data_IF_741280628118
#
_entry.id   IF_741280628118
#
_cell.length_a   1.000
_cell.length_b   1.000
_cell.length_c   1.000
_cell.angle_alpha   90.00
_cell.angle_beta   90.00
_cell.angle_gamma   90.00
#
_symmetry.space_group_name_H-M   'P 1'
#
loop_
_entity.id
_entity.type
_entity.pdbx_description
1 polymer ?
#
# COMPACT_ATOMS: atom_id res chain seq x y z
N UNK A 1 -26.16 18.29 8.99
CA UNK A 1 -25.13 18.46 8.46
C UNK A 1 -25.25 17.22 6.97
N UNK A 2 -25.25 17.95 5.96
CA UNK A 2 -24.46 17.06 4.95
C UNK A 2 -23.92 15.97 4.90
N UNK A 3 -23.72 15.00 4.80
CA UNK A 3 -22.48 14.24 5.28
C UNK A 3 -21.21 13.93 3.55
N UNK A 4 -20.47 14.79 3.88
CA UNK A 4 -19.69 15.30 2.55
C UNK A 4 -18.89 13.66 2.00
N UNK A 5 -18.83 13.73 0.50
CA UNK A 5 -18.24 12.75 -0.04
C UNK A 5 -16.57 12.81 0.57
N UNK A 6 -15.81 11.63 1.19
CA UNK A 6 -14.67 11.72 1.48
C UNK A 6 -13.85 10.38 0.21
N UNK A 7 -12.48 10.86 -0.16
CA UNK A 7 -12.36 10.12 -1.29
C UNK A 7 -10.54 9.94 -0.53
N UNK A 8 -9.99 8.68 -0.41
CA UNK A 8 -8.80 8.35 0.34
C UNK A 8 -8.06 7.91 -0.63
N UNK A 9 -6.46 8.69 -0.35
CA UNK A 9 -5.71 8.61 -1.35
C UNK A 9 -4.89 7.83 -0.56
N UNK A 10 -3.51 6.78 -0.87
CA UNK A 10 -2.73 5.89 -0.16
C UNK A 10 -1.20 6.01 -1.09
N UNK A 11 -0.07 6.25 -1.27
CA UNK A 11 0.88 5.51 -1.70
C UNK A 11 1.27 4.73 -0.41
N UNK A 12 1.92 2.97 -1.56
CA UNK A 12 2.80 2.45 -0.59
C UNK A 12 2.07 1.57 0.62
N UNK A 13 2.57 2.17 1.61
CA UNK A 13 2.03 1.86 2.86
C UNK A 13 0.82 2.40 3.12
N UNK A 14 0.67 3.18 2.83
CA UNK A 14 -0.58 4.13 2.73
C UNK A 14 -1.57 3.71 1.88
N UNK A 15 -1.99 3.08 1.33
CA UNK A 15 -2.48 2.37 0.11
C UNK A 15 -2.80 1.22 0.91
N UNK A 16 -2.13 0.36 1.18
CA UNK A 16 -2.70 -0.35 1.99
C UNK A 16 -3.44 -0.48 3.05
N UNK A 17 -2.82 0.88 3.58
CA UNK A 17 -4.02 1.45 4.67
C UNK A 17 -5.60 2.06 4.14
N UNK A 18 -5.32 2.56 3.35
CA UNK A 18 -6.43 3.10 2.78
C UNK A 18 -7.35 1.85 2.41
N UNK A 19 -6.79 0.93 1.59
CA UNK A 19 -8.02 -0.49 1.18
C UNK A 19 -7.99 -1.34 2.65
N UNK A 20 -6.98 -1.49 3.79
CA UNK A 20 -7.52 -2.21 4.56
C UNK A 20 -8.70 -1.30 5.87
N UNK A 21 -8.35 0.02 5.91
CA UNK A 21 -9.89 0.24 6.18
C UNK A 21 -11.13 0.42 5.86
N UNK A 22 -11.13 0.35 4.50
CA UNK A 22 -12.17 -0.35 3.65
C UNK A 22 -12.96 -1.67 4.18
N UNK A 23 -11.92 -2.47 3.86
CA UNK A 23 -11.98 -3.79 3.80
C UNK A 23 -12.38 -4.04 5.73
N UNK A 24 -11.60 -3.40 6.50
CA UNK A 24 -12.45 -3.41 8.26
C UNK A 24 -13.53 -2.53 8.89
N UNK A 25 -13.42 -1.58 8.14
CA UNK A 25 -14.67 -0.83 8.48
C UNK A 25 -15.70 -0.13 7.84
N UNK A 26 -15.71 -0.19 6.48
CA UNK A 26 -16.95 -0.35 5.74
C UNK A 26 -17.33 -1.23 5.09
N UNK A 27 -16.64 -2.27 5.00
CA UNK A 27 -17.34 -3.71 4.07
C UNK A 27 -18.47 -4.60 5.46
N UNK A 28 -19.14 -4.44 5.46
CA UNK A 28 -19.96 -5.09 6.92
C UNK A 28 -19.70 -6.98 7.45
N UNK A 29 -19.57 -7.21 6.35
CA UNK A 29 -18.95 -8.74 6.27
C UNK A 29 -17.75 -9.10 6.93
N UNK A 30 -16.90 -8.03 7.04
CA UNK A 30 -15.93 -8.37 7.28
C UNK A 30 -15.52 -7.57 8.65
N UNK A 31 -16.49 -6.37 8.72
CA UNK A 31 -15.97 -5.52 9.77
C UNK A 31 -16.14 -6.50 11.26
N UNK A 32 -15.47 -7.00 11.83
CA UNK A 32 -15.66 -7.54 13.10
C UNK A 32 -14.99 -6.85 14.25
N UNK A 33 -14.43 -5.19 13.77
CA UNK A 33 -14.35 -4.26 14.48
C UNK A 33 -15.79 -2.98 14.86
N UNK A 34 -16.03 -3.47 15.90
CA UNK A 34 -16.80 -2.54 16.24
C UNK A 34 -16.14 -1.54 16.87
N UNK A 35 -15.83 0.12 16.42
CA UNK A 35 -14.98 1.43 16.88
C UNK A 35 -15.70 1.81 17.86
N UNK A 36 -16.68 1.71 18.43
CA UNK A 36 -17.67 2.34 19.42
C UNK A 36 -18.25 3.80 19.08
N UNK A 37 -18.07 4.18 18.35
CA UNK A 37 -18.55 5.32 17.30
C UNK A 37 -20.19 5.07 16.73
N UNK A 38 -21.05 5.46 17.38
CA UNK A 38 -22.37 5.41 17.15
C UNK A 38 -22.52 6.14 15.75
N UNK A 39 -22.26 7.54 15.61
CA UNK A 39 -22.58 8.77 15.70
C UNK A 39 -21.93 9.35 14.21
N UNK A 40 -20.72 8.67 13.68
CA UNK A 40 -20.33 9.17 12.51
C UNK A 40 -19.52 7.70 11.97
N UNK A 41 -19.90 7.69 11.11
CA UNK A 41 -19.14 6.52 9.99
C UNK A 41 -18.84 7.24 8.78
N UNK A 42 -17.67 8.19 8.70
CA UNK A 42 -17.40 8.52 7.12
C UNK A 42 -17.51 7.43 6.63
N UNK A 43 -18.28 8.24 5.37
CA UNK A 43 -18.71 8.05 3.59
C UNK A 43 -17.73 7.59 2.84
N UNK A 44 -16.61 6.83 3.19
CA UNK A 44 -15.54 6.80 1.76
C UNK A 44 -16.50 6.46 0.40
N UNK A 45 -16.25 6.96 -0.51
CA UNK A 45 -16.75 7.24 -2.14
C UNK A 45 -16.09 6.34 -2.76
N UNK A 46 -14.59 6.25 -2.85
CA UNK A 46 -13.64 5.52 -3.35
C UNK A 46 -12.43 5.67 -2.99
N UNK A 47 -11.55 4.52 -3.44
CA UNK A 47 -9.96 4.57 -3.17
C UNK A 47 -9.32 5.39 -4.53
N UNK A 48 -7.87 5.65 -3.89
CA UNK A 48 -7.17 5.92 -5.01
C UNK A 48 -5.51 5.65 -4.35
N UNK A 49 -5.04 3.99 -4.63
CA UNK A 49 -3.90 3.38 -4.62
C UNK A 49 -2.70 3.65 -5.17
N UNK A 50 -1.84 3.99 -5.22
CA UNK A 50 -0.48 4.68 -6.09
C UNK A 50 0.50 3.33 -5.43
N UNK A 51 0.97 2.46 -6.26
CA UNK A 51 2.15 1.25 -5.72
C UNK A 51 1.57 0.78 -4.59
N UNK A 52 0.10 0.03 -4.05
CA UNK A 52 0.13 0.11 -2.89
C UNK A 52 0.58 -1.43 -2.74
N UNK A 53 1.22 -1.44 -1.02
CA UNK A 53 1.26 -2.57 -0.30
C UNK A 53 0.56 -3.49 -0.01
N UNK A 54 -0.07 -4.49 -1.32
CA UNK A 54 -0.74 -5.23 -1.19
C UNK A 54 -0.10 -6.63 -1.53
N UNK A 55 0.93 -6.20 -1.89
CA UNK A 55 1.84 -7.67 -2.02
C UNK A 55 3.46 -6.99 -1.87
N UNK A 56 4.50 -7.93 -1.77
CA UNK A 56 5.58 -7.79 -1.69
C UNK A 56 6.35 -8.35 -2.80
N UNK A 57 7.30 -7.36 -3.35
CA UNK A 57 8.03 -8.12 -4.45
C UNK A 57 9.02 -9.25 -4.19
N UNK A 58 9.01 -10.40 -5.05
CA UNK A 58 9.79 -11.57 -4.85
C UNK A 58 11.25 -11.18 -4.11
N UNK A 59 11.84 -9.73 -4.83
CA UNK A 59 12.81 -9.51 -4.57
C UNK A 59 13.35 -8.46 -3.75
N UNK A 60 11.98 -8.14 -2.49
CA UNK A 60 12.49 -7.66 -1.57
C UNK A 60 12.06 -8.91 -0.17
N UNK A 61 11.70 -9.87 -0.76
CA UNK A 61 11.65 -10.65 0.64
C UNK A 61 13.20 -11.74 0.54
N UNK A 62 13.33 -12.19 2.08
CA UNK A 62 13.71 -13.39 2.49
C UNK A 62 13.86 -13.64 2.40
N UNK A 63 14.37 -15.62 2.44
CA UNK A 63 13.98 -16.81 2.53
C UNK A 63 13.35 -17.34 3.44
N UNK A 64 12.02 -18.05 2.88
CA UNK A 64 11.13 -18.10 4.08
C UNK A 64 11.79 -18.95 5.14
N UNK A 65 12.69 -19.65 5.36
CA UNK A 65 13.14 -20.05 7.07
C UNK A 65 13.38 -18.87 7.87
N UNK A 66 14.35 -17.90 6.86
CA UNK A 66 14.47 -16.60 7.46
C UNK A 66 13.35 -15.93 8.18
N UNK A 67 12.50 -15.70 7.24
CA UNK A 67 11.35 -15.23 7.74
C UNK A 67 10.52 -15.86 8.71
N UNK A 68 10.60 -17.25 9.31
CA UNK A 68 10.23 -18.31 10.20
C UNK A 68 10.98 -17.26 11.29
N UNK A 69 11.91 -17.44 10.94
CA UNK A 69 13.20 -16.71 12.23
C UNK A 69 12.94 -15.46 12.35
N UNK A 70 12.41 -14.36 11.95
CA UNK A 70 12.33 -13.22 12.07
C UNK A 70 10.94 -13.50 12.66
N UNK A 71 10.11 -13.79 12.59
CA UNK A 71 8.35 -13.95 12.71
C UNK A 71 8.88 -14.44 14.83
N UNK A 72 9.68 -15.46 14.78
CA UNK A 72 10.06 -15.74 16.15
C UNK A 72 10.99 -14.90 17.45
N UNK A 73 11.79 -14.34 16.82
CA UNK A 73 12.62 -13.25 17.00
C UNK A 73 12.01 -11.79 17.58
N UNK A 74 10.88 -11.41 16.61
CA UNK A 74 10.16 -10.74 16.86
C UNK A 74 8.59 -10.49 17.97
N UNK A 75 8.63 -11.66 18.13
CA UNK A 75 7.65 -11.99 19.65
C UNK A 75 8.60 -11.34 20.60
N UNK A 76 9.34 -11.60 20.76
CA UNK A 76 10.61 -11.95 21.88
C UNK A 76 11.50 -10.25 22.01
N UNK A 77 11.34 -9.96 20.90
CA UNK A 77 12.67 -8.69 20.70
C UNK A 77 11.80 -7.77 19.96
N UNK A 78 10.76 -7.74 20.09
CA UNK A 78 10.08 -6.50 18.81
C UNK A 78 10.98 -5.44 18.47
N UNK A 79 11.47 -4.60 19.21
CA UNK A 79 11.74 -3.27 19.43
C UNK A 79 13.47 -3.28 18.12
N UNK A 80 14.17 -4.11 18.37
CA UNK A 80 15.36 -4.98 17.51
C UNK A 80 15.56 -4.75 16.34
N UNK A 81 16.48 -3.13 15.83
CA UNK A 81 16.89 -2.58 14.91
C UNK A 81 17.79 -3.69 13.59
N UNK A 82 16.62 -3.79 12.65
CA UNK A 82 16.80 -5.03 11.33
C UNK A 82 18.18 -4.23 10.52
N UNK A 83 18.89 -3.30 11.09
CA UNK A 83 20.18 -3.19 10.54
C UNK A 83 20.79 -3.76 11.08
N UNK A 84 21.25 -5.06 12.04
CA UNK A 84 22.47 -6.15 12.26
C UNK A 84 21.90 -7.11 11.13
N UNK A 85 20.96 -7.40 9.94
CA UNK A 85 20.50 -8.09 9.29
C UNK A 85 20.80 -7.76 7.85
N UNK A 86 21.41 -8.53 7.06
CA UNK A 86 21.61 -8.28 5.72
C UNK A 86 20.46 -8.39 4.79
N UNK A 87 19.57 -7.26 4.78
CA UNK A 87 18.26 -7.14 4.03
C UNK A 87 18.65 -6.23 2.42
N UNK A 88 18.62 -6.92 1.11
CA UNK A 88 19.27 -6.14 0.69
C UNK A 88 18.43 -4.93 0.19
N UNK A 89 18.87 -3.77 -0.05
CA UNK A 89 18.13 -2.13 -0.23
C UNK A 89 18.16 -2.12 -1.30
N UNK A 90 16.64 -2.15 -1.79
CA UNK A 90 16.27 -2.02 -3.35
C UNK A 90 15.78 -0.56 -3.15
N UNK A 91 15.45 -0.44 -4.63
CA UNK A 91 15.60 0.70 -5.31
C UNK A 91 14.38 1.56 -5.70
N UNK A 92 13.90 2.54 -4.38
CA UNK A 92 12.33 3.55 -4.29
C UNK A 92 12.09 3.85 -5.47
N UNK A 93 13.17 4.52 -6.51
CA UNK A 93 13.27 5.09 -7.71
C UNK A 93 14.92 4.83 -8.67
N UNK A 94 14.96 5.00 -9.99
CA UNK A 94 16.37 4.70 -10.55
C UNK A 94 17.10 6.50 -10.48
N UNK A 95 15.89 7.65 -10.52
CA UNK A 95 16.58 8.79 -10.54
C UNK A 95 17.11 9.30 -9.55
N UNK A 96 18.92 9.46 -9.59
CA UNK A 96 19.13 10.21 -8.54
C UNK A 96 19.17 11.72 -7.66
N UNK A 97 18.34 12.15 -8.61
CA UNK A 97 18.01 13.39 -7.85
C UNK A 97 16.77 13.10 -6.82
N UNK A 98 15.76 12.26 -7.11
CA UNK A 98 15.15 11.64 -5.96
C UNK A 98 15.93 11.02 -4.86
N UNK A 99 16.57 9.99 -5.20
CA UNK A 99 16.97 9.97 -3.89
C UNK A 99 18.30 11.05 -3.25
N UNK A 100 18.69 11.46 -3.45
CA UNK A 100 19.32 12.55 -2.89
C UNK A 100 18.24 13.42 -1.98
N UNK A 101 17.06 13.44 -2.90
CA UNK A 101 16.24 14.21 -2.22
C UNK A 101 15.69 13.58 -0.84
N UNK A 102 15.29 12.17 -1.11
CA UNK A 102 15.03 11.50 0.04
C UNK A 102 15.86 11.51 1.15
N UNK A 103 17.37 11.26 1.06
CA UNK A 103 18.34 11.24 1.18
C UNK A 103 18.58 12.00 2.81
N UNK A 104 18.58 13.40 2.07
CA UNK A 104 18.85 14.50 2.54
C UNK A 104 17.40 15.32 3.38
N UNK A 105 16.49 14.82 2.96
CA UNK A 105 14.83 14.95 3.88
C UNK A 105 15.19 14.59 5.13
N UNK A 106 14.62 16.05 6.28
CA UNK A 106 14.84 16.02 7.65
C UNK A 106 14.04 15.53 8.08
N UNK A 107 12.59 15.29 7.62
CA UNK A 107 11.65 14.73 8.23
C UNK A 107 11.04 13.45 7.49
N UNK A 108 11.88 12.90 6.92
CA UNK A 108 11.74 11.19 6.71
C UNK A 108 12.46 10.78 7.73
N UNK A 109 11.83 9.48 8.33
CA UNK A 109 12.69 8.31 9.26
C UNK A 109 14.16 7.83 8.68
N UNK A 110 15.19 8.30 8.67
CA UNK A 110 16.76 7.72 8.60
C UNK A 110 17.27 6.23 9.29
N UNK A 111 16.34 6.24 10.27
CA UNK A 111 16.62 4.81 11.20
C UNK A 111 16.46 3.79 10.48
N UNK A 112 16.28 2.41 10.64
CA UNK A 112 16.21 1.19 10.29
C UNK A 112 15.03 0.67 11.41
N UNK A 113 14.21 -0.42 10.06
CA UNK A 113 12.92 -0.93 10.64
C UNK A 113 13.36 -1.48 11.64
N UNK A 114 11.86 -1.96 12.43
CA UNK A 114 12.47 -2.59 13.44
C UNK A 114 11.74 -4.43 13.45
N UNK A 115 12.06 -4.85 14.34
CA UNK A 115 12.20 -5.96 13.65
C UNK A 115 10.62 -6.53 13.46
N UNK A 116 10.17 -6.15 14.78
CA UNK A 116 8.26 -6.32 14.41
C UNK A 116 7.65 -5.77 13.29
N UNK A 117 7.98 -5.04 12.57
CA UNK A 117 7.74 -3.80 11.39
C UNK A 117 7.59 -5.08 10.22
N UNK A 118 8.32 -6.06 10.00
CA UNK A 118 8.54 -6.67 8.69
C UNK A 118 6.87 -7.55 8.81
N UNK A 119 7.14 -8.53 9.73
CA UNK A 119 5.96 -9.75 9.92
C UNK A 119 4.90 -8.89 10.34
N UNK A 120 4.24 -7.42 10.84
CA UNK A 120 2.95 -7.02 10.51
C UNK A 120 2.92 -6.67 9.31
N UNK A 121 3.76 -6.24 8.68
CA UNK A 121 3.14 -5.62 7.34
C UNK A 121 2.64 -7.02 6.19
N UNK A 122 3.51 -8.17 6.68
CA UNK A 122 3.44 -9.29 5.95
C UNK A 122 1.86 -9.72 6.73
N UNK A 123 1.15 -9.80 7.47
CA UNK A 123 0.29 -10.33 8.11
C UNK A 123 -0.56 -9.52 7.69
N UNK A 124 -0.82 -8.39 7.66
CA UNK A 124 -1.58 -7.28 6.93
C UNK A 124 -1.34 -7.56 5.12
N UNK A 125 -0.78 -7.74 5.01
CA UNK A 125 -0.15 -8.45 3.07
C UNK A 125 -1.38 -9.46 3.19
N UNK A 126 -1.03 -10.36 4.12
CA UNK A 126 -2.31 -11.66 3.75
C UNK A 126 -3.25 -11.60 4.50
N UNK A 127 -4.04 -10.55 5.20
CA UNK A 127 -5.16 -10.32 5.40
C UNK A 127 -6.18 -10.19 4.33
N UNK A 128 -4.92 -8.55 3.68
CA UNK A 128 -5.63 -8.32 2.13
C UNK A 128 -5.81 -9.29 1.34
N UNK A 129 -5.29 -10.24 1.03
CA UNK A 129 -5.01 -11.53 -0.10
C UNK A 129 -6.03 -12.40 0.10
N UNK A 130 -6.55 -12.49 1.49
CA UNK A 130 -7.71 -13.26 1.68
C UNK A 130 -9.52 -12.41 1.79
N UNK A 131 -9.14 -10.93 1.92
CA UNK A 131 -10.38 -10.40 2.47
C UNK A 131 -10.54 -9.16 1.37
N UNK A 132 -9.52 -9.38 0.01
CA UNK A 132 -9.33 -8.19 -1.03
C UNK A 132 -10.39 -8.45 -1.57
N UNK A 133 -10.96 -9.84 -2.34
CA UNK A 133 -11.96 -10.07 -3.35
C UNK A 133 -13.65 -9.39 -2.25
N UNK A 134 -14.20 -8.89 -1.31
CA UNK A 134 -14.43 -8.87 -1.19
C UNK A 134 -14.82 -6.99 -1.15
N UNK A 135 -13.95 -6.24 -1.46
CA UNK A 135 -13.87 -5.01 -1.47
C UNK A 135 -14.76 -4.70 -2.22
N UNK A 136 -15.76 -3.85 -2.18
CA UNK A 136 -16.95 -3.50 -3.17
C UNK A 136 -17.33 -2.07 -3.75
N UNK A 137 -16.35 -0.76 -3.11
CA UNK A 137 -16.26 0.28 -3.16
C UNK A 137 -15.55 0.70 -4.72
N UNK A 138 -15.87 1.50 -5.35
CA UNK A 138 -15.20 2.35 -6.19
C UNK A 138 -13.60 2.57 -5.95
N UNK A 139 -12.56 2.07 -7.25
CA UNK A 139 -11.11 2.23 -6.33
C UNK A 139 -10.76 2.13 -7.82
N UNK A 140 -9.15 3.15 -7.39
CA UNK A 140 -8.26 2.98 -8.66
C UNK A 140 -7.10 2.78 -8.48
N UNK A 141 -6.18 1.69 -8.73
CA UNK A 141 -5.29 1.24 -8.91
C UNK A 141 -3.93 1.87 -9.82
N UNK A 142 -2.74 2.78 -9.27
CA UNK A 142 -1.63 3.01 -10.16
C UNK A 142 -0.25 2.06 -9.89
N UNK A 143 0.36 1.52 -10.08
CA UNK A 143 1.39 0.38 -10.46
C UNK A 143 2.60 0.74 -11.40
N UNK A 144 3.69 0.71 -11.04
CA UNK A 144 5.11 0.58 -12.24
C UNK A 144 5.23 -0.82 -12.27
N UNK A 145 5.48 -1.39 -13.40
CA UNK A 145 5.67 -2.51 -13.99
C UNK A 145 7.29 -2.79 -13.63
N UNK A 146 8.07 -2.10 -13.06
CA UNK A 146 9.28 -2.54 -12.77
C UNK A 146 9.43 -1.67 -11.37
N UNK A 147 8.19 -1.66 -10.19
CA UNK A 147 8.43 -1.85 -8.87
C UNK A 147 9.07 -2.90 -7.96
N UNK A 148 9.89 -2.46 -7.28
CA UNK A 148 10.82 -3.26 -7.06
C UNK A 148 10.63 -3.90 -5.14
N UNK A 149 9.48 -2.21 -4.65
CA UNK A 149 9.13 -2.66 -3.52
C UNK A 149 8.31 -3.01 -3.08
N UNK A 150 7.29 -2.80 -3.86
CA UNK A 150 5.26 -3.46 -4.62
C UNK A 150 5.35 -4.64 -5.21
N UNK A 151 4.64 -5.42 -5.05
CA UNK A 151 4.11 -6.41 -6.44
C UNK A 151 3.51 -5.82 -7.40
N UNK A 152 3.43 -5.64 -8.14
CA UNK A 152 2.76 -5.28 -9.20
C UNK A 152 1.59 -6.66 -9.66
N UNK A 153 2.45 -7.37 -9.53
CA UNK A 153 1.03 -8.97 -10.32
C UNK A 153 0.03 -9.04 -9.16
N UNK A 154 0.23 -8.49 -7.69
CA UNK A 154 -0.46 -8.50 -6.48
C UNK A 154 -1.62 -7.46 -6.86
N UNK A 155 -0.78 -6.34 -7.40
CA UNK A 155 -1.84 -5.47 -7.67
C UNK A 155 -3.37 -5.60 -8.27
N UNK A 156 -2.40 -6.22 -9.96
CA UNK A 156 -3.37 -6.73 -10.87
C UNK A 156 -4.60 -8.16 -10.54
N UNK A 157 -4.28 -8.99 -9.48
CA UNK A 157 -5.05 -9.84 -9.23
C UNK A 157 -5.77 -9.24 -7.90
N UNK A 158 -5.23 -8.81 -7.17
CA UNK A 158 -6.54 -7.53 -6.17
C UNK A 158 -7.32 -6.61 -6.74
N UNK A 159 -6.74 -6.31 -8.27
CA UNK A 159 -8.39 -5.95 -9.18
C UNK A 159 -8.87 -6.55 -10.05
N UNK A 160 -8.21 -7.92 -10.56
CA UNK A 160 -9.12 -8.87 -10.90
C UNK A 160 -9.90 -9.73 -9.95
N UNK A 161 -10.13 -9.75 -8.86
CA UNK A 161 -10.43 -10.23 -7.76
C UNK A 161 -11.49 -9.62 -6.64
N UNK A 162 -11.63 -8.57 -6.80
CA UNK A 162 -12.21 -7.09 -5.97
C UNK A 162 -13.79 -7.06 -6.89
N UNK A 163 -15.37 -7.48 -5.68
CA UNK A 163 -16.54 -7.11 -6.04
C UNK A 163 -16.60 -5.69 -6.64
N UNK A 164 -16.04 -4.58 -6.39
CA UNK A 164 -15.95 -3.62 -6.97
C UNK A 164 -16.83 -3.43 -8.59
N UNK A 165 -17.57 -2.56 -8.79
CA UNK A 165 -18.51 -2.46 -9.98
C UNK A 165 -17.83 -1.21 -10.82
N UNK A 166 -17.13 -0.37 -10.12
CA UNK A 166 -16.57 0.50 -11.21
C UNK A 166 -14.92 0.50 -10.22
N UNK A 167 -14.14 0.17 -10.96
CA UNK A 167 -12.86 -0.56 -10.73
C UNK A 167 -11.94 -0.02 -11.80
N UNK A 168 -10.80 0.35 -11.96
CA UNK A 168 -9.38 0.95 -12.66
C UNK A 168 -8.14 0.17 -12.38
N UNK A 169 -7.16 0.03 -13.30
CA UNK A 169 -6.00 -0.27 -12.78
C UNK A 169 -5.32 0.34 -14.02
N UNK A 170 -3.93 1.04 -13.60
CA UNK A 170 -3.54 1.19 -14.48
C UNK A 170 -1.77 1.21 -14.84
N UNK A 171 -1.17 0.07 -15.57
CA UNK A 171 -0.01 0.09 -15.40
C UNK A 171 0.79 0.90 -16.00
N UNK A 172 2.15 1.34 -15.47
CA UNK A 172 3.11 2.73 -15.84
C UNK A 172 3.99 1.60 -16.65
N UNK A 173 4.16 1.66 -18.04
CA UNK A 173 6.32 1.18 -18.39
C UNK A 173 7.10 1.48 -17.71
N UNK A 174 8.33 0.50 -17.46
CA UNK A 174 9.32 1.20 -17.07
C UNK A 174 9.24 2.50 -15.96
N UNK A 175 8.00 2.40 -14.67
CA UNK A 175 8.11 2.59 -13.88
C UNK A 175 8.57 2.28 -12.64
N UNK A 176 9.12 2.88 -11.52
CA UNK A 176 9.36 2.41 -10.62
C UNK A 176 8.52 2.70 -8.84
N UNK A 177 8.64 2.62 -7.95
CA UNK A 177 7.56 2.53 -6.49
C UNK A 177 7.22 4.15 -6.60
N UNK A 178 8.08 4.85 -7.08
CA UNK A 178 8.07 6.57 -6.55
C UNK A 178 7.18 7.41 -7.60
N UNK A 179 5.98 6.63 -8.08
CA UNK A 179 5.16 7.21 -9.64
C UNK A 179 4.71 8.35 -9.06
N UNK A 180 4.49 9.13 -7.96
CA UNK A 180 4.02 10.35 -7.55
C UNK A 180 5.32 11.58 -7.42
N UNK A 181 6.34 11.10 -7.28
CA UNK A 181 7.77 12.04 -7.65
C UNK A 181 7.66 12.46 -8.82
N UNK A 182 7.85 11.40 -9.99
CA UNK A 182 8.00 11.52 -11.39
C UNK A 182 7.04 12.66 -11.89
N UNK A 183 6.84 14.01 -11.64
CA UNK A 183 6.26 14.63 -12.26
C UNK A 183 6.98 15.23 -13.27
N UNK A 184 7.08 14.69 -14.42
CA UNK A 184 7.08 14.93 -15.60
C UNK A 184 6.57 13.82 -16.57
N UNK A 185 5.45 13.37 -16.36
CA UNK A 185 4.75 13.10 -18.02
C UNK A 185 3.06 13.53 -17.78
N UNK A 186 2.96 13.31 -18.40
CA UNK A 186 1.36 14.25 -19.16
C UNK A 186 0.19 13.29 -18.28
N UNK A 187 0.47 11.95 -18.35
CA UNK A 187 -0.41 10.86 -17.97
C UNK A 187 -1.23 10.72 -16.31
N UNK A 188 -0.16 11.33 -15.77
CA UNK A 188 -0.93 11.10 -14.27
C UNK A 188 -2.22 12.01 -14.17
N UNK A 189 -2.49 13.23 -14.77
CA UNK A 189 -3.07 14.36 -14.12
C UNK A 189 -4.58 14.33 -14.66
N UNK A 190 -4.69 13.66 -15.80
CA UNK A 190 -5.87 13.37 -16.50
C UNK A 190 -6.90 12.22 -15.54
N UNK A 191 -6.70 11.58 -14.49
CA UNK A 191 -7.18 9.81 -13.77
C UNK A 191 -7.80 11.22 -12.96
N UNK A 192 -6.89 12.24 -12.11
CA UNK A 192 -7.83 12.59 -10.84
C UNK A 192 -9.24 13.73 -11.22
N UNK A 193 -8.76 13.76 -12.85
CA UNK A 193 -9.97 14.55 -13.05
C UNK A 193 -11.59 13.79 -13.48
N UNK A 194 -10.70 12.70 -13.95
CA UNK A 194 -12.11 11.86 -14.42
C UNK A 194 -13.03 10.82 -12.81
N UNK A 195 -12.20 11.16 -12.06
CA UNK A 195 -13.03 10.62 -10.40
C UNK A 195 -13.81 11.88 -9.94
N UNK A 196 -13.83 12.88 -10.51
CA UNK A 196 -14.40 14.02 -9.93
C UNK A 196 -15.49 14.39 -10.85
N UNK A 197 -15.72 13.83 -11.92
CA UNK A 197 -16.99 14.00 -13.12
C UNK A 197 -17.63 12.65 -13.22
N UNK A 198 -17.95 11.73 -12.05
CA UNK A 198 -19.04 10.76 -12.06
C UNK A 198 -19.40 10.67 -10.68
#
# INVERSE_FOLDING_TARGET
MEQRDVFVCGHSLGGFAAISYALKYIIPEISSFDLGIKDFKARVKGIIAVSPMIGVARESLPYYPTQCLIRALAKCFPTIKVSELPIPRRRHSIDPSIKKRFKSDPQKFHGTLRLSTAPALLDGVEFIRKEGSNLNIPFIIFHGNKDEVTDCSSSKKFYEEAKATNKEFKIYNNANHSLIILGSNEKIHETTEALSRK
#
